data_IF_368128750868
#
_entry.id   IF_368128750868
#
_cell.length_a   1.000
_cell.length_b   1.000
_cell.length_c   1.000
_cell.angle_alpha   90.00
_cell.angle_beta   90.00
_cell.angle_gamma   90.00
#
_symmetry.space_group_name_H-M   'P 1'
#
loop_
_entity.id
_entity.type
_entity.pdbx_description
1 polymer ?
#
# COMPACT_ATOMS: atom_id res chain seq x y z
N UNK A 1 -11.22 -13.32 -22.66
CA UNK A 1 -10.71 -14.24 -22.83
C UNK A 1 -9.46 -14.67 -21.87
N UNK A 2 -9.46 -15.55 -21.29
CA UNK A 2 -7.90 -16.04 -19.85
C UNK A 2 -6.92 -16.33 -21.19
N UNK A 3 -5.96 -15.65 -20.95
CA UNK A 3 -4.67 -15.79 -21.36
C UNK A 3 -3.62 -17.29 -20.97
N UNK A 4 -3.43 -18.09 -22.00
CA UNK A 4 -2.57 -18.80 -22.06
C UNK A 4 -1.46 -19.01 -22.68
N UNK A 5 0.00 -19.45 -22.01
CA UNK A 5 1.27 -19.21 -22.56
C UNK A 5 2.02 -18.56 -21.34
N UNK A 6 3.28 -17.91 -22.22
CA UNK A 6 4.46 -17.76 -21.15
C UNK A 6 4.24 -16.56 -20.63
N UNK A 7 4.28 -16.10 -19.56
CA UNK A 7 4.32 -14.72 -18.40
C UNK A 7 4.91 -13.88 -19.17
N UNK A 8 4.73 -12.59 -19.17
CA UNK A 8 5.46 -11.21 -19.44
C UNK A 8 5.79 -10.95 -18.38
N UNK A 9 7.29 -10.32 -18.47
CA UNK A 9 7.96 -9.71 -17.38
C UNK A 9 6.95 -8.75 -16.80
N UNK A 10 6.27 -7.62 -17.14
CA UNK A 10 5.36 -7.12 -16.38
C UNK A 10 4.45 -7.75 -15.32
N UNK A 11 3.76 -8.85 -15.98
CA UNK A 11 3.07 -9.90 -15.15
C UNK A 11 3.58 -10.36 -13.82
N UNK A 12 5.10 -10.67 -14.27
CA UNK A 12 6.30 -11.38 -13.11
C UNK A 12 6.16 -10.41 -12.26
N UNK A 13 6.53 -8.51 -12.42
CA UNK A 13 6.87 -7.89 -11.37
C UNK A 13 5.74 -7.72 -10.90
N UNK A 14 4.55 -7.80 -11.28
CA UNK A 14 3.19 -7.81 -10.83
C UNK A 14 2.48 -8.77 -10.06
N UNK A 15 2.86 -9.90 -10.32
CA UNK A 15 2.75 -10.83 -9.80
C UNK A 15 3.71 -10.71 -8.11
N UNK A 16 5.19 -10.61 -8.61
CA UNK A 16 6.21 -10.28 -6.85
C UNK A 16 5.49 -9.16 -6.34
N UNK A 17 4.93 -8.08 -6.66
CA UNK A 17 4.56 -7.13 -5.92
C UNK A 17 3.63 -7.14 -4.99
N UNK A 18 2.02 -7.79 -5.81
CA UNK A 18 1.23 -7.79 -5.66
C UNK A 18 0.38 -9.39 -4.89
N UNK A 19 1.19 -10.11 -4.92
CA UNK A 19 1.16 -11.90 -4.36
C UNK A 19 0.67 -11.50 -2.98
N UNK A 20 -0.26 -11.99 -2.30
CA UNK A 20 0.15 -12.29 -0.91
C UNK A 20 -0.58 -10.56 -0.27
N UNK A 21 -0.64 -9.25 -1.12
CA UNK A 21 -1.20 -8.02 -0.90
C UNK A 21 -2.13 -7.50 -1.10
N UNK A 22 -2.98 -8.61 -2.00
CA UNK A 22 -4.06 -8.73 -2.60
C UNK A 22 -4.84 -9.80 -2.43
N UNK A 23 -6.19 -10.00 -2.67
CA UNK A 23 -7.31 -11.34 -2.51
C UNK A 23 -6.86 -11.84 -4.09
N UNK A 24 -6.52 -13.19 -3.80
CA UNK A 24 -6.18 -13.91 -4.51
C UNK A 24 -6.70 -13.74 -6.90
N UNK A 25 -7.76 -13.95 -6.20
CA UNK A 25 -9.04 -13.76 -7.52
C UNK A 25 -9.27 -12.09 -7.76
N UNK A 26 -8.81 -11.38 -7.03
CA UNK A 26 -8.40 -9.79 -7.63
C UNK A 26 -7.70 -9.92 -8.37
N UNK A 27 -6.38 -10.70 -7.96
CA UNK A 27 -5.25 -10.47 -8.60
C UNK A 27 -4.74 -11.49 -9.80
N UNK A 28 -5.92 -12.52 -9.85
CA UNK A 28 -6.12 -13.45 -11.33
C UNK A 28 -6.82 -12.51 -12.16
N UNK A 29 -7.99 -12.05 -12.10
CA UNK A 29 -8.76 -11.24 -13.15
C UNK A 29 -7.48 -10.10 -13.61
N UNK A 30 -6.66 -9.51 -12.74
CA UNK A 30 -6.14 -8.59 -13.32
C UNK A 30 -4.60 -8.98 -14.63
N UNK A 31 -4.12 -10.47 -14.21
CA UNK A 31 -3.50 -10.92 -14.45
C UNK A 31 -4.12 -11.38 -15.85
N UNK A 32 -5.45 -11.22 -15.89
CA UNK A 32 -6.00 -12.29 -17.11
C UNK A 32 -6.01 -13.89 -17.17
N UNK A 33 -5.68 -14.21 -15.86
CA UNK A 33 -5.13 -15.75 -15.70
C UNK A 33 -6.50 -15.99 -14.68
N UNK A 34 -5.87 -17.62 -14.25
CA UNK A 34 -6.78 -18.16 -13.40
C UNK A 34 -6.00 -18.30 -11.96
N UNK A 35 -6.85 -18.26 -10.75
CA UNK A 35 -6.64 -18.23 -9.35
C UNK A 35 -4.99 -19.58 -9.66
N UNK A 36 -5.51 -20.81 -9.55
CA UNK A 36 -4.44 -21.88 -10.27
C UNK A 36 -3.27 -21.83 -10.34
N UNK A 37 -3.26 -20.78 -11.64
CA UNK A 37 -2.14 -20.82 -12.49
C UNK A 37 -1.58 -19.60 -11.72
N UNK A 38 -1.65 -18.46 -11.04
CA UNK A 38 -1.14 -17.71 -10.65
C UNK A 38 -0.71 -18.13 -8.90
N UNK A 39 -1.15 -19.24 -8.44
CA UNK A 39 -0.75 -19.49 -7.30
C UNK A 39 0.87 -20.39 -7.52
N UNK A 40 0.60 -21.09 -8.34
CA UNK A 40 1.43 -22.17 -9.02
C UNK A 40 3.01 -21.25 -9.42
N UNK A 41 2.66 -20.42 -10.27
CA UNK A 41 3.70 -19.27 -10.59
C UNK A 41 4.10 -18.65 -9.81
N UNK A 42 3.47 -18.05 -8.54
CA UNK A 42 4.03 -17.37 -7.44
C UNK A 42 4.80 -18.56 -6.49
N UNK A 43 4.44 -19.88 -6.56
CA UNK A 43 4.99 -20.50 -5.43
C UNK A 43 6.49 -20.92 -6.06
N UNK A 44 6.52 -21.67 -8.11
CA UNK A 44 7.95 -21.46 -8.29
C UNK A 44 8.95 -20.12 -8.35
N UNK A 45 8.49 -19.53 -8.41
CA UNK A 45 8.89 -17.94 -8.35
C UNK A 45 9.54 -17.42 -6.99
N UNK A 46 9.07 -17.14 -6.07
CA UNK A 46 9.03 -17.18 -4.61
C UNK A 46 10.09 -18.45 -4.10
N UNK A 47 9.98 -19.80 -4.54
CA UNK A 47 11.01 -20.87 -3.83
C UNK A 47 12.09 -20.83 -5.02
N UNK A 48 12.65 -20.10 -6.15
CA UNK A 48 13.57 -19.81 -6.82
C UNK A 48 14.46 -18.86 -6.17
N UNK A 49 13.36 -18.26 -5.18
CA UNK A 49 14.33 -16.89 -4.92
C UNK A 49 14.74 -17.62 -3.55
N UNK A 50 14.45 -18.15 -2.90
CA UNK A 50 14.91 -18.60 -1.17
C UNK A 50 15.06 -19.83 -1.42
N UNK A 51 15.33 -20.99 -2.04
CA UNK A 51 15.85 -21.56 -2.35
C UNK A 51 16.86 -21.87 -3.50
N UNK A 52 17.92 -21.45 -3.04
CA UNK A 52 18.98 -21.54 -4.50
C UNK A 52 19.70 -22.85 -4.31
N UNK A 53 19.80 -23.35 -3.67
CA UNK A 53 20.62 -25.06 -3.22
C UNK A 53 19.93 -25.74 -3.76
N UNK A 54 20.37 -27.03 -4.93
CA UNK A 54 19.24 -28.20 -4.82
C UNK A 54 19.30 -29.58 -4.35
N UNK A 55 20.25 -29.10 -2.77
CA UNK A 55 20.63 -30.31 -2.00
C UNK A 55 18.97 -30.91 -1.40
N UNK A 56 17.97 -30.22 -1.13
CA UNK A 56 17.21 -31.18 -0.82
C UNK A 56 15.31 -29.73 -1.20
N UNK A 57 14.93 -30.00 -2.05
CA UNK A 57 14.08 -29.68 -2.58
C UNK A 57 12.38 -30.04 -1.57
N UNK A 58 12.36 -30.72 -0.69
CA UNK A 58 10.98 -31.14 -0.36
C UNK A 58 10.78 -30.75 0.50
N UNK A 59 11.75 -29.76 1.62
CA UNK A 59 11.87 -29.59 3.18
C UNK A 59 11.95 -28.15 2.99
N UNK A 60 11.15 -26.81 2.13
CA UNK A 60 11.57 -25.82 2.60
C UNK A 60 10.96 -25.39 3.56
N UNK A 61 11.65 -25.37 5.03
CA UNK A 61 11.31 -24.78 6.35
C UNK A 61 11.33 -23.13 6.82
N UNK A 62 11.71 -22.64 5.63
CA UNK A 62 12.07 -21.58 5.22
C UNK A 62 13.52 -20.76 6.14
N UNK A 63 14.02 -19.52 5.96
CA UNK A 63 15.30 -19.05 6.18
C UNK A 63 14.35 -18.96 8.32
N UNK A 64 15.35 -19.07 8.79
CA UNK A 64 15.11 -19.40 10.61
C UNK A 64 15.52 -17.85 10.65
N UNK A 65 15.01 -17.44 11.97
CA UNK A 65 15.57 -16.06 12.95
C UNK A 65 14.55 -15.10 13.00
N UNK A 66 14.57 -13.98 13.41
CA UNK A 66 13.94 -12.76 13.46
C UNK A 66 13.05 -12.37 12.06
N UNK A 67 11.74 -11.61 12.01
CA UNK A 67 11.86 -10.80 10.76
C UNK A 67 12.24 -9.57 10.41
N UNK A 68 12.95 -9.21 9.57
CA UNK A 68 13.29 -8.04 9.75
C UNK A 68 12.26 -6.63 9.47
N UNK A 69 12.57 -5.38 9.66
CA UNK A 69 11.78 -4.61 10.04
C UNK A 69 11.02 -4.44 8.70
N UNK A 70 12.08 -4.37 7.33
CA UNK A 70 11.04 -4.68 5.68
C UNK A 70 10.04 -5.82 5.60
N UNK A 71 10.05 -6.86 6.41
CA UNK A 71 9.73 -8.46 6.18
C UNK A 71 8.46 -8.23 6.98
N UNK A 72 8.52 -7.17 8.25
CA UNK A 72 7.52 -6.91 9.67
C UNK A 72 6.38 -5.96 8.52
N UNK A 73 6.85 -4.81 7.46
CA UNK A 73 6.13 -4.02 6.82
C UNK A 73 5.25 -4.40 6.07
N UNK A 74 5.83 -5.75 5.10
CA UNK A 74 5.10 -6.38 4.11
C UNK A 74 4.41 -7.16 4.79
N UNK A 75 4.36 -8.02 5.90
CA UNK A 75 3.77 -9.01 6.45
C UNK A 75 2.27 -8.08 6.97
N UNK A 76 2.75 -6.45 7.31
CA UNK A 76 1.61 -5.93 7.75
C UNK A 76 0.66 -5.71 6.41
N UNK A 77 1.05 -5.51 5.23
CA UNK A 77 0.28 -5.43 4.04
C UNK A 77 -0.53 -7.09 3.60
N UNK A 78 -0.18 -8.14 4.26
CA UNK A 78 -0.43 -9.51 4.04
C UNK A 78 -1.97 -10.07 5.31
N UNK A 79 -1.77 -9.54 6.49
CA UNK A 79 -2.32 -9.70 7.22
C UNK A 79 -4.47 -9.72 6.99
N UNK A 80 -5.10 -10.91 6.85
CA UNK A 80 -6.31 -10.47 6.62
C UNK A 80 -6.74 -10.41 5.37
N UNK A 81 -5.73 -10.98 4.26
CA UNK A 81 -5.83 -10.77 2.82
C UNK A 81 -5.02 -12.03 2.48
N UNK A 82 -3.95 -12.82 3.10
CA UNK A 82 -3.33 -14.22 2.79
C UNK A 82 -3.30 -14.78 4.00
N UNK A 83 -3.53 -16.56 3.69
CA UNK A 83 -3.16 -17.57 4.54
C UNK A 83 -1.64 -17.25 4.75
N UNK A 84 -1.11 -18.34 5.80
CA UNK A 84 -0.27 -18.23 6.36
C UNK A 84 0.85 -18.87 5.68
N UNK A 85 0.46 -20.06 4.82
CA UNK A 85 1.15 -20.81 3.65
C UNK A 85 1.75 -19.35 2.08
N UNK A 86 0.73 -18.57 2.58
CA UNK A 86 0.98 -17.60 1.14
C UNK A 86 1.80 -16.93 2.06
N UNK A 87 1.99 -16.08 3.70
CA UNK A 87 3.16 -15.42 4.27
C UNK A 87 4.49 -16.13 4.34
N UNK A 88 4.57 -17.73 4.60
CA UNK A 88 5.32 -17.90 4.27
C UNK A 88 6.40 -17.94 3.23
N UNK A 89 5.70 -18.60 1.66
CA UNK A 89 6.16 -18.03 0.65
C UNK A 89 6.57 -16.85 0.16
N UNK A 90 5.88 -15.72 0.47
CA UNK A 90 6.40 -14.51 -0.01
C UNK A 90 7.35 -13.90 0.56
N UNK A 91 7.48 -14.21 2.30
CA UNK A 91 8.89 -13.96 3.40
C UNK A 91 9.89 -14.83 2.80
N UNK A 92 9.54 -16.11 2.86
CA UNK A 92 10.94 -16.95 2.62
C UNK A 92 11.11 -17.13 4.18
N UNK A 93 10.44 -16.95 4.96
CA UNK A 93 10.41 -17.43 6.52
C UNK A 93 9.52 -18.70 7.10
N UNK A 94 9.78 -18.81 8.09
CA UNK A 94 9.17 -19.89 9.16
C UNK A 94 7.90 -19.37 9.53
N UNK A 95 6.92 -21.12 9.54
CA UNK A 95 5.47 -19.79 9.78
C UNK A 95 5.35 -19.32 11.42
N UNK A 96 6.37 -20.17 12.15
CA UNK A 96 6.78 -20.12 13.87
C UNK A 96 7.08 -18.92 13.77
N UNK A 97 7.94 -17.61 12.86
CA UNK A 97 8.35 -16.50 13.36
C UNK A 97 7.11 -15.55 13.16
N UNK A 98 6.47 -15.48 11.77
CA UNK A 98 5.47 -15.13 11.81
C UNK A 98 4.09 -15.29 12.89
N UNK A 99 4.06 -16.33 13.12
CA UNK A 99 3.54 -16.46 13.92
C UNK A 99 3.38 -15.69 15.43
N UNK A 100 4.93 -15.87 16.02
CA UNK A 100 5.33 -15.25 16.60
C UNK A 100 4.83 -13.90 16.78
N UNK A 101 5.36 -13.12 15.52
CA UNK A 101 5.13 -12.09 15.26
C UNK A 101 3.87 -10.97 15.14
N UNK A 102 3.06 -12.17 14.76
CA UNK A 102 1.21 -11.77 14.25
C UNK A 102 0.67 -12.12 15.96
N UNK A 103 1.04 -12.60 17.11
CA UNK A 103 0.67 -12.99 18.52
C UNK A 103 1.39 -11.68 19.30
N UNK A 104 2.58 -11.30 18.37
CA UNK A 104 2.81 -9.65 19.37
C UNK A 104 1.91 -8.43 19.01
N UNK A 105 1.88 -8.56 18.06
CA UNK A 105 0.81 -7.10 17.47
C UNK A 105 -0.68 -7.71 17.99
N UNK A 106 -1.06 -8.73 18.14
CA UNK A 106 -2.68 -9.13 19.10
C UNK A 106 -2.33 -9.18 20.05
N UNK A 107 -1.57 -8.38 21.06
CA UNK A 107 -1.05 -8.12 22.80
C UNK A 107 -0.80 -6.69 22.75
N UNK A 108 -0.23 -6.09 21.48
CA UNK A 108 0.15 -4.14 21.57
C UNK A 108 -1.10 -3.58 21.32
N UNK A 109 -1.56 -2.67 22.37
CA UNK A 109 -2.48 -1.68 22.37
C UNK A 109 -2.01 -0.31 22.12
N UNK A 110 -2.70 0.57 21.32
CA UNK A 110 -1.53 1.62 20.83
C UNK A 110 -3.14 2.51 21.46
N UNK A 111 -2.92 3.85 22.46
CA UNK A 111 -4.15 4.59 22.56
C UNK A 111 -4.33 5.76 21.81
N UNK A 112 -2.58 5.87 20.70
CA UNK A 112 -2.73 7.13 20.09
C UNK A 112 -2.90 6.73 18.67
N UNK A 113 -2.83 7.47 17.75
CA UNK A 113 -2.89 7.25 16.32
C UNK A 113 -1.60 8.14 15.73
N UNK A 114 -0.48 7.37 15.16
CA UNK A 114 0.67 7.94 14.62
C UNK A 114 0.50 7.75 13.29
N UNK A 115 0.91 9.25 12.44
CA UNK A 115 0.97 9.14 11.39
C UNK A 115 0.75 8.05 10.18
N UNK A 116 1.95 7.33 10.11
CA UNK A 116 2.08 6.25 10.01
C UNK A 116 0.83 4.84 9.84
N UNK A 117 0.34 4.68 11.04
CA UNK A 117 -0.92 4.21 11.05
C UNK A 117 -2.22 4.67 10.24
N UNK A 118 -2.38 6.36 10.41
CA UNK A 118 -3.14 7.05 9.71
C UNK A 118 -3.27 6.67 8.35
N UNK A 119 -1.79 6.71 7.60
CA UNK A 119 -1.52 6.40 6.56
C UNK A 119 -1.64 5.22 5.64
N UNK A 120 -1.20 4.18 7.00
CA UNK A 120 -1.91 2.73 6.11
C UNK A 120 -2.93 2.37 6.58
N UNK A 121 -4.10 2.88 7.27
CA UNK A 121 -5.14 3.26 7.39
C UNK A 121 -5.97 3.31 6.17
N UNK A 122 -5.53 4.42 5.78
CA UNK A 122 -6.24 4.96 4.52
C UNK A 122 -5.75 3.65 2.71
N UNK A 123 -4.41 3.50 2.89
CA UNK A 123 -4.29 2.58 2.19
C UNK A 123 -5.08 1.28 2.33
N UNK A 124 -4.98 0.64 3.53
CA UNK A 124 -5.84 -0.45 3.95
C UNK A 124 -7.17 -0.84 3.89
N UNK A 125 -7.85 0.20 4.75
CA UNK A 125 -9.15 0.33 5.40
C UNK A 125 -10.22 -0.46 3.79
N UNK A 126 -9.78 -0.10 3.05
CA UNK A 126 -11.06 -0.85 1.66
C UNK A 126 -10.88 -2.21 1.56
N UNK A 127 -10.03 -2.71 1.70
CA UNK A 127 -9.16 -4.60 1.09
C UNK A 127 -9.39 -4.82 2.49
N UNK A 128 -9.81 -4.84 3.59
CA UNK A 128 -9.42 -5.84 4.41
C UNK A 128 -9.88 -5.80 5.63
N UNK A 129 -10.64 -7.06 6.98
CA UNK A 129 -11.17 -6.87 7.35
C UNK A 129 -10.49 -6.29 8.68
N UNK A 130 -12.23 -5.44 9.27
CA UNK A 130 -11.39 -4.96 10.60
C UNK A 130 -10.62 -5.62 11.96
N UNK A 131 -10.87 -7.30 12.21
CA UNK A 131 -9.87 -7.52 12.59
C UNK A 131 -8.50 -7.56 12.58
N UNK A 132 -8.36 -7.38 11.47
CA UNK A 132 -6.74 -7.41 10.95
C UNK A 132 -6.46 -5.94 10.91
N UNK A 133 -7.22 -5.37 10.76
CA UNK A 133 -6.64 -3.91 10.99
C UNK A 133 -6.24 -3.31 12.24
N UNK A 134 -7.17 -4.17 13.22
CA UNK A 134 -6.93 -3.83 14.93
C UNK A 134 -5.95 -4.37 15.05
N UNK A 135 -5.49 -5.94 14.78
CA UNK A 135 -4.42 -6.42 14.95
C UNK A 135 -3.16 -5.92 14.48
N UNK A 136 -3.10 -5.13 13.37
CA UNK A 136 -1.98 -4.58 12.55
C UNK A 136 -1.73 -2.89 13.02
N UNK A 137 -2.70 -2.61 13.86
CA UNK A 137 -2.84 -1.11 14.04
C UNK A 137 -2.24 -1.04 15.44
N UNK A 138 -2.78 -2.20 16.51
CA UNK A 138 -3.57 -2.36 18.01
C UNK A 138 -4.16 -1.40 18.62
N UNK A 139 -5.39 -0.96 17.69
CA UNK A 139 -6.22 -0.16 18.14
C UNK A 139 -7.41 -1.37 18.16
N UNK A 140 -8.20 -0.88 18.77
CA UNK A 140 -9.89 -1.36 18.78
C UNK A 140 -10.78 -1.12 17.45
N UNK A 141 -11.26 -2.24 17.51
CA UNK A 141 -12.63 -2.25 16.02
C UNK A 141 -13.14 -0.87 15.64
N UNK A 142 -13.62 -0.54 16.94
CA UNK A 142 -14.27 0.99 17.11
C UNK A 142 -13.67 1.75 16.86
N UNK A 143 -12.58 1.87 17.87
CA UNK A 143 -11.05 2.99 17.30
C UNK A 143 -11.36 3.32 15.65
N UNK A 144 -11.12 1.92 15.26
CA UNK A 144 -10.83 2.04 13.37
C UNK A 144 -11.44 2.25 12.74
N UNK A 145 -12.58 1.73 13.01
CA UNK A 145 -14.41 2.24 12.20
C UNK A 145 -14.35 4.03 12.73
N UNK A 146 -14.36 3.97 13.71
CA UNK A 146 -14.52 5.39 14.18
C UNK A 146 -13.27 6.58 13.22
N UNK A 147 -12.27 6.41 13.62
CA UNK A 147 -11.03 7.15 12.79
C UNK A 147 -11.39 6.68 11.18
N UNK A 148 -11.82 5.58 10.47
CA UNK A 148 -12.24 5.54 8.95
C UNK A 148 -13.36 6.59 9.28
N UNK A 149 -14.50 6.36 9.94
CA UNK A 149 -15.21 7.64 9.44
C UNK A 149 -14.98 8.83 9.74
N UNK A 150 -14.04 9.83 10.24
CA UNK A 150 -13.32 10.88 10.61
C UNK A 150 -12.60 11.12 8.99
N UNK A 151 -12.25 10.04 8.60
CA UNK A 151 -11.28 10.09 7.16
C UNK A 151 -12.16 9.90 6.21
N UNK A 152 -13.33 9.53 6.15
CA UNK A 152 -14.29 9.98 5.03
C UNK A 152 -14.23 8.37 4.25
N UNK A 153 -13.54 7.20 4.71
CA UNK A 153 -12.73 5.88 4.19
C UNK A 153 -14.14 4.78 4.29
N UNK A 154 -14.23 4.24 2.74
CA UNK A 154 -15.36 3.46 2.52
C UNK A 154 -14.65 2.23 2.15
N UNK A 155 -15.41 0.67 2.74
CA UNK A 155 -14.62 -0.89 2.21
C UNK A 155 -15.35 -0.89 0.84
N UNK A 156 -14.47 -1.92 0.67
CA UNK A 156 -14.79 -2.36 -0.45
C UNK A 156 -15.99 -3.78 -0.45
N UNK A 157 -17.13 -3.83 -1.36
CA UNK A 157 -17.86 -4.63 -1.36
C UNK A 157 -17.54 -6.57 -1.00
N UNK A 158 -16.47 -6.59 -1.65
CA UNK A 158 -15.70 -8.48 -1.47
C UNK A 158 -14.75 -7.97 -0.51
N UNK A 159 -14.76 -7.38 0.40
CA UNK A 159 -13.38 -8.01 1.65
C UNK A 159 -14.09 -9.21 2.27
N UNK A 160 -13.05 -10.02 1.53
CA UNK A 160 -12.78 -11.61 1.85
C UNK A 160 -11.91 -11.69 3.17
N UNK A 161 -12.54 -12.09 3.91
CA UNK A 161 -12.01 -12.47 5.76
C UNK A 161 -11.22 -13.85 4.71
N UNK A 162 -9.61 -14.18 5.02
CA UNK A 162 -9.04 -15.35 5.29
C UNK A 162 -9.31 -15.90 7.25
N UNK A 163 -9.48 -16.89 6.98
CA UNK A 163 -9.09 -17.27 8.50
C UNK A 163 -7.48 -17.69 8.85
N UNK A 164 -7.43 -16.92 10.24
CA UNK A 164 -6.11 -17.34 10.47
C UNK A 164 -6.64 -18.33 12.17
N UNK A 165 -6.39 -19.82 11.72
CA UNK A 165 -6.83 -20.69 13.07
C UNK A 165 -5.90 -20.33 14.01
N UNK A 166 -4.91 -20.18 13.85
CA UNK A 166 -3.31 -20.10 14.50
C UNK A 166 -3.91 -18.62 15.63
N UNK A 167 -4.83 -17.50 14.87
CA UNK A 167 -5.17 -16.10 16.04
C UNK A 167 -6.52 -16.58 16.54
N UNK A 168 -7.45 -17.63 16.09
CA UNK A 168 -8.96 -17.50 16.97
C UNK A 168 -8.81 -17.36 17.83
N UNK A 169 -7.50 -18.21 18.98
CA UNK A 169 -7.56 -18.33 20.46
C UNK A 169 -7.13 -17.23 21.11
N UNK A 170 -6.73 -16.07 20.19
CA UNK A 170 -6.27 -14.80 20.71
C UNK A 170 -6.66 -13.72 20.39
N UNK A 171 -7.13 -13.84 18.81
CA UNK A 171 -8.08 -12.13 18.13
C UNK A 171 -9.57 -12.80 18.15
N UNK A 172 -10.62 -11.99 18.33
CA UNK A 172 -12.26 -12.36 18.05
C UNK A 172 -12.08 -12.31 16.78
N UNK A 173 -12.43 -13.13 16.14
CA UNK A 173 -12.22 -13.43 14.18
C UNK A 173 -13.66 -13.07 14.10
N UNK A 174 -14.07 -11.91 14.15
CA UNK A 174 -15.35 -11.77 13.69
C UNK A 174 -15.54 -11.83 11.82
N UNK A 175 -16.46 -12.69 11.58
CA UNK A 175 -16.31 -12.67 10.04
C UNK A 175 -17.17 -11.02 9.77
N UNK A 176 -16.73 -10.36 9.01
CA UNK A 176 -16.80 -9.33 8.55
C UNK A 176 -18.84 -9.40 7.90
N UNK A 177 -19.82 -8.68 8.33
CA UNK A 177 -20.60 -9.00 7.51
C UNK A 177 -20.47 -7.98 5.71
N UNK A 178 -20.97 -8.65 4.90
CA UNK A 178 -21.14 -8.09 3.85
C UNK A 178 -21.42 -6.61 3.64
N UNK A 179 -20.97 -5.32 3.50
CA UNK A 179 -21.05 -3.78 3.70
C UNK A 179 -22.17 -3.54 2.61
N UNK A 180 -22.95 -3.14 3.32
CA UNK A 180 -24.15 -3.06 2.00
C UNK A 180 -23.99 -1.47 2.18
N UNK A 181 -23.52 -1.39 0.64
CA UNK A 181 -23.57 0.29 0.04
C UNK A 181 -25.06 1.16 0.92
N UNK A 182 -25.08 2.11 1.17
CA UNK A 182 -26.31 2.85 1.73
C UNK A 182 -26.95 3.34 -0.04
N UNK A 183 -28.22 3.20 0.06
CA UNK A 183 -28.54 3.80 -1.23
C UNK A 183 -29.02 5.75 -1.44
N UNK A 184 -28.59 5.65 -2.01
CA UNK A 184 -28.69 7.62 -2.09
C UNK A 184 -29.80 8.19 -2.23
N UNK A 185 -30.60 9.25 -0.71
CA UNK A 185 -31.99 9.70 -1.44
C UNK A 185 -31.81 10.86 -2.18
N UNK A 186 -33.28 11.20 -2.54
CA UNK A 186 -33.26 12.32 -3.53
C UNK A 186 -32.27 13.60 -2.95
N UNK A 187 -32.68 13.63 -1.35
CA UNK A 187 -32.08 14.89 -0.73
C UNK A 187 -30.25 14.78 -0.87
N UNK A 188 -29.82 13.87 -0.52
CA UNK A 188 -28.70 13.61 -1.01
C UNK A 188 -27.83 14.08 -2.19
N UNK A 189 -28.55 13.47 -3.21
CA UNK A 189 -28.50 13.97 -4.68
C UNK A 189 -28.37 15.44 -5.13
N UNK A 190 -29.88 15.87 -4.49
CA UNK A 190 -29.74 17.49 -4.70
C UNK A 190 -28.56 18.51 -4.22
N UNK A 191 -28.33 17.89 -3.25
CA UNK A 191 -27.33 18.59 -1.84
C UNK A 191 -25.93 18.19 -2.61
N UNK A 192 -25.81 17.16 -3.53
CA UNK A 192 -24.90 16.93 -4.02
C UNK A 192 -24.32 18.04 -5.61
N UNK A 193 -25.61 18.03 -6.35
CA UNK A 193 -25.23 18.56 -7.32
C UNK A 193 -25.14 20.46 -7.14
N UNK A 194 -25.79 20.57 -5.86
CA UNK A 194 -25.48 22.10 -5.62
C UNK A 194 -24.11 22.08 -5.17
N UNK A 195 -23.43 21.17 -4.26
CA UNK A 195 -22.17 21.83 -3.72
C UNK A 195 -21.34 21.03 -4.53
N UNK A 196 -21.45 20.02 -5.35
CA UNK A 196 -20.05 19.71 -6.21
C UNK A 196 -19.03 20.34 -6.86
N UNK A 197 -19.50 21.50 -7.64
CA UNK A 197 -18.98 22.42 -8.48
C UNK A 197 -17.70 22.92 -7.64
N UNK A 198 -18.29 23.36 -6.26
CA UNK A 198 -17.50 24.45 -5.84
C UNK A 198 -16.69 23.94 -4.70
N UNK A 199 -16.77 22.77 -3.70
CA UNK A 199 -16.41 22.39 -2.82
C UNK A 199 -15.58 21.36 -2.91
N UNK A 200 -14.50 20.73 -2.18
CA UNK A 200 -14.09 19.68 -2.27
C UNK A 200 -14.38 18.73 -1.59
N UNK A 201 -14.13 17.53 -2.18
CA UNK A 201 -14.75 16.38 -2.63
C UNK A 201 -14.52 15.58 -0.95
N UNK A 202 -13.88 15.96 0.00
CA UNK A 202 -13.77 15.51 1.18
C UNK A 202 -14.61 16.42 2.27
N UNK A 203 -14.97 17.26 2.10
CA UNK A 203 -16.11 18.39 2.97
C UNK A 203 -17.78 17.67 2.32
N UNK A 204 -17.91 17.73 1.05
CA UNK A 204 -19.13 17.20 0.47
C UNK A 204 -19.25 15.48 1.45
N UNK A 205 -18.28 14.95 1.21
CA UNK A 205 -18.32 13.32 2.21
C UNK A 205 -18.85 13.59 3.71
N UNK A 206 -17.66 14.56 4.33
CA UNK A 206 -18.51 14.27 5.62
C UNK A 206 -19.88 15.10 5.76
N UNK A 207 -20.35 15.99 4.99
CA UNK A 207 -21.17 16.92 5.30
C UNK A 207 -22.76 15.67 4.91
N UNK A 208 -22.63 15.01 3.78
CA UNK A 208 -23.29 14.22 3.76
C UNK A 208 -23.28 12.69 4.36
N UNK A 209 -21.90 12.49 5.59
CA UNK A 209 -21.77 11.16 5.92
C UNK A 209 -21.83 9.91 4.78
N UNK A 210 -20.89 10.40 3.42
CA UNK A 210 -20.25 9.16 2.21
C UNK A 210 -18.67 8.95 2.73
N UNK A 211 -18.33 8.05 1.76
CA UNK A 211 -16.58 8.12 1.74
C UNK A 211 -17.11 8.83 0.21
N UNK A 212 -15.42 9.54 0.28
CA UNK A 212 -15.40 10.17 -0.72
C UNK A 212 -14.96 9.69 -2.04
N UNK A 213 -15.02 8.25 -1.79
CA UNK A 213 -15.08 7.60 -3.38
C UNK A 213 -16.98 7.16 -3.77
N UNK A 214 -17.48 6.75 -2.82
CA UNK A 214 -18.93 7.46 -3.26
C UNK A 214 -19.30 8.25 -3.85
N UNK A 215 -19.38 10.15 -3.17
CA UNK A 215 -19.39 10.76 -3.72
C UNK A 215 -18.60 10.84 -5.40
N UNK A 216 -18.01 10.68 -5.56
CA UNK A 216 -16.83 11.01 -6.53
C UNK A 216 -17.64 9.95 -7.68
N UNK A 217 -18.25 8.35 -7.17
CA UNK A 217 -19.01 8.11 -8.34
C UNK A 217 -20.07 8.38 -8.51
N UNK A 218 -20.78 8.55 -7.59
CA UNK A 218 -22.02 9.14 -7.76
C UNK A 218 -22.60 10.85 -8.38
N UNK A 219 -21.40 11.70 -8.34
CA UNK A 219 -21.09 12.78 -9.25
C UNK A 219 -20.79 12.45 -10.94
N UNK A 220 -20.03 11.29 -11.31
CA UNK A 220 -19.92 10.56 -12.44
C UNK A 220 -20.82 10.07 -13.34
N UNK A 221 -21.49 9.57 -12.39
CA UNK A 221 -22.97 9.00 -12.88
C UNK A 221 -23.80 10.11 -13.31
N UNK A 222 -23.85 11.39 -12.10
CA UNK A 222 -24.54 12.57 -12.52
C UNK A 222 -23.98 13.26 -13.77
N UNK A 223 -22.69 13.03 -14.15
CA UNK A 223 -22.11 13.57 -15.20
C UNK A 223 -21.67 15.02 -14.59
N UNK A 224 -21.55 15.19 -13.09
CA UNK A 224 -21.27 16.74 -12.56
C UNK A 224 -19.88 16.84 -12.91
N UNK A 225 -19.28 18.04 -13.28
CA UNK A 225 -17.96 18.71 -12.90
C UNK A 225 -17.71 19.53 -11.78
N UNK A 226 -16.17 19.96 -11.63
CA UNK A 226 -15.91 20.80 -10.42
C UNK A 226 -15.88 22.06 -11.60
N UNK A 227 -16.21 23.45 -11.17
CA UNK A 227 -16.13 24.90 -11.79
C UNK A 227 -14.71 24.70 -12.45
N UNK A 228 -14.35 25.94 -12.94
CA UNK A 228 -13.37 26.02 -13.51
C UNK A 228 -12.04 26.67 -12.24
N UNK A 229 -12.79 27.79 -11.84
CA UNK A 229 -12.12 28.27 -10.36
C UNK A 229 -11.49 27.30 -9.13
N UNK A 230 -12.56 26.49 -8.89
CA UNK A 230 -12.06 25.11 -8.16
C UNK A 230 -11.08 24.16 -8.80
N UNK A 231 -11.16 24.21 -10.44
CA UNK A 231 -9.74 23.47 -10.68
C UNK A 231 -8.86 23.75 -10.29
N UNK A 232 -9.07 25.55 -10.73
CA UNK A 232 -7.68 26.09 -10.26
C UNK A 232 -6.67 26.06 -9.15
N UNK A 233 -7.47 26.19 -8.18
CA UNK A 233 -7.65 26.21 -6.53
C UNK A 233 -6.86 25.04 -6.25
N UNK A 234 -7.72 23.66 -6.49
CA UNK A 234 -7.23 22.66 -6.60
C UNK A 234 -5.83 21.99 -7.02
N UNK A 235 -5.24 22.82 -8.27
CA UNK A 235 -4.05 22.97 -9.25
C UNK A 235 -3.14 23.47 -7.77
N UNK A 236 -3.38 24.78 -7.41
CA UNK A 236 -2.61 25.35 -6.08
C UNK A 236 -2.41 24.63 -4.99
N UNK A 237 -3.31 23.72 -4.19
CA UNK A 237 -3.59 23.11 -2.61
C UNK A 237 -1.92 21.80 -3.73
N UNK A 238 -2.70 21.37 -4.50
CA UNK A 238 -1.69 19.93 -4.69
C UNK A 238 -0.15 20.83 -5.11
N UNK A 239 0.26 21.20 -5.68
CA UNK A 239 1.63 21.93 -5.67
C UNK A 239 2.28 22.10 -4.61
N UNK A 240 1.27 22.82 -3.41
CA UNK A 240 1.77 23.09 -1.85
C UNK A 240 2.27 22.00 -1.25
N UNK A 241 1.64 20.87 -1.01
CA UNK A 241 1.47 19.84 -0.91
C UNK A 241 2.38 19.33 -1.26
N UNK A 242 2.75 18.99 -2.36
CA UNK A 242 4.73 18.29 -3.33
C UNK A 242 5.42 19.56 -2.90
N UNK A 243 5.69 20.53 -2.71
CA UNK A 243 6.78 20.93 -1.83
C UNK A 243 7.15 20.66 -0.56
N UNK A 244 6.19 20.82 0.47
CA UNK A 244 5.83 20.28 1.61
C UNK A 244 6.73 19.01 1.96
N UNK A 245 6.09 17.81 0.77
CA UNK A 245 6.74 16.91 1.29
C UNK A 245 8.40 16.82 0.87
N UNK A 246 8.84 17.51 -0.09
CA UNK A 246 9.65 17.41 -0.95
C UNK A 246 10.89 17.86 0.51
N UNK A 247 10.34 18.97 0.77
CA UNK A 247 11.40 20.06 1.58
C UNK A 247 11.26 19.28 3.35
N UNK A 248 10.67 18.50 3.79
CA UNK A 248 10.55 17.58 4.80
C UNK A 248 11.78 16.26 4.60
N UNK A 249 11.78 15.90 3.44
CA UNK A 249 12.49 14.87 3.50
C UNK A 249 13.99 15.40 3.13
N UNK A 250 14.77 16.50 2.85
CA UNK A 250 15.76 16.86 3.23
C UNK A 250 15.99 17.57 4.49
N UNK A 251 15.32 17.93 5.43
CA UNK A 251 15.68 18.04 6.87
C UNK A 251 15.98 16.96 7.81
N UNK A 252 16.18 16.26 7.72
CA UNK A 252 16.34 14.58 8.10
C UNK A 252 17.74 14.05 8.42
N UNK A 253 18.33 14.64 7.54
CA UNK A 253 19.10 13.84 7.20
C UNK A 253 20.58 14.69 7.82
N UNK A 254 20.62 15.91 8.48
CA UNK A 254 21.83 17.08 8.57
C UNK A 254 21.97 16.87 10.18
N UNK A 255 22.27 16.18 10.76
CA UNK A 255 22.35 16.38 12.15
C UNK A 255 23.66 15.21 12.72
N UNK A 256 24.38 14.83 11.75
CA UNK A 256 25.61 14.08 12.49
C UNK A 256 26.94 14.65 11.41
N UNK A 257 27.45 15.61 12.05
CA UNK A 257 28.81 15.91 11.50
C UNK A 257 29.68 16.68 11.97
N UNK A 258 29.99 17.49 13.28
CA UNK A 258 31.06 18.87 13.41
C UNK A 258 31.79 17.95 14.68
N UNK A 259 32.91 18.10 14.45
CA UNK A 259 34.04 17.91 15.16
C UNK A 259 35.50 18.24 14.40
N UNK A 260 35.58 18.99 13.99
CA UNK A 260 37.24 19.31 13.35
C UNK A 260 38.12 19.20 13.95
N UNK A 261 39.80 19.11 13.86
CA UNK A 261 40.59 19.17 14.38
C UNK A 261 41.51 18.30 12.84
N UNK A 262 42.78 19.02 12.46
CA UNK A 262 43.44 20.34 11.78
C UNK A 262 44.63 20.26 11.45
N UNK A 263 44.83 20.57 10.29
CA UNK A 263 46.43 20.74 9.82
C UNK A 263 47.14 20.24 8.64
N UNK A 264 48.10 20.44 7.96
CA UNK A 264 47.94 21.08 6.78
C UNK A 264 49.07 20.69 5.90
N UNK A 265 48.63 21.51 4.55
CA UNK A 265 49.93 21.82 3.69
C UNK A 265 50.61 20.55 3.10
N UNK A 266 50.31 20.62 1.41
CA UNK A 266 51.31 20.69 0.28
C UNK A 266 50.54 20.06 -1.03
N UNK A 267 50.79 20.70 -2.46
CA UNK A 267 52.01 21.42 -2.68
C UNK A 267 51.65 20.69 -4.09
N UNK A 268 51.56 21.55 -5.08
CA UNK A 268 51.80 20.28 -6.77
C UNK A 268 51.04 21.02 -7.77
N UNK A 269 51.08 22.34 -8.24
CA UNK A 269 51.01 23.15 -9.86
C UNK A 269 51.41 21.89 -10.77
N UNK A 270 50.99 22.15 -11.81
CA UNK A 270 50.89 21.91 -13.49
C UNK A 270 49.67 21.96 -14.10
N UNK A 271 49.32 23.29 -15.00
CA UNK A 271 49.65 23.69 -16.12
C UNK A 271 49.42 22.72 -17.42
N UNK A 272 48.56 22.77 -17.93
CA UNK A 272 48.36 22.52 -19.63
C UNK A 272 46.87 22.52 -20.23
N UNK A 273 47.08 23.32 -20.85
CA UNK A 273 46.66 23.55 -22.26
C UNK A 273 45.58 23.18 -23.14
N UNK A 274 44.49 23.36 -23.45
CA UNK A 274 44.36 24.48 -24.25
C UNK A 274 43.60 23.34 -25.66
N UNK A 275 43.13 23.27 -26.59
CA UNK A 275 42.31 22.50 -27.70
C UNK A 275 40.91 22.50 -27.31
N UNK A 276 39.66 22.93 -27.98
CA UNK A 276 39.25 23.63 -29.26
C UNK A 276 39.15 21.98 -30.23
N UNK A 277 37.87 21.89 -30.11
CA UNK A 277 37.60 21.30 -31.82
C UNK A 277 36.08 21.34 -31.60
N UNK A 278 35.69 22.29 -32.92
CA UNK A 278 34.25 22.50 -33.02
C UNK A 278 33.81 21.39 -34.34
N UNK A 279 32.93 20.78 -34.45
CA UNK A 279 32.02 20.11 -35.38
C UNK A 279 30.85 19.81 -35.29
N UNK A 280 29.67 20.88 -35.86
CA UNK A 280 29.42 20.55 -37.29
C UNK A 280 28.58 19.42 -37.92
N UNK A 281 27.72 19.51 -38.32
CA UNK A 281 27.08 18.33 -39.02
C UNK A 281 26.68 17.56 -38.77
N UNK A 282 24.89 16.93 -38.91
CA UNK A 282 24.64 16.86 -39.68
C UNK A 282 22.95 16.73 -39.94
N UNK A 283 22.07 17.08 -41.04
CA UNK A 283 20.71 17.17 -41.25
C UNK A 283 20.70 15.52 -42.08
N UNK A 284 19.85 14.73 -42.25
CA UNK A 284 19.42 14.20 -43.03
C UNK A 284 17.73 13.53 -42.98
N UNK A 285 17.10 14.44 -44.29
CA UNK A 285 15.77 13.96 -44.47
C UNK A 285 14.97 12.65 -44.33
#
# INVERSE_FOLDING_TARGET
>A
MLKRGNWSVEELMKLRDQYGRRPLPQLARELRRTEETVRLRAEQMFQQEWCPSEEDPETFEGRPGPLEDKEREQLRFMVGIADLETMQLVLGRQGAEIERVLLEWSRQKSEQWSEAQIEFLKLAYGTRPDWALSMVLGHEIEAIQAQARELCLGKDRSVVSVELPILEKHVVIQPQAPVRMPRWTTEEVDELIRVFPERPNLDIARSLGRSVKSVVAKANELGLRKSKERLREMGRENVMIRHKRAGGATSAGSASGGAASGGPASGGAASGDAEDEQGSGEKNS
#
